data_IF_792473512520
#
_entry.id   IF_792473512520
#
_cell.length_a   1.000
_cell.length_b   1.000
_cell.length_c   1.000
_cell.angle_alpha   90.00
_cell.angle_beta   90.00
_cell.angle_gamma   90.00
#
_symmetry.space_group_name_H-M   'P 1'
#
loop_
_entity.id
_entity.type
_entity.pdbx_description
1 polymer ?
#
# COMPACT_ATOMS: atom_id res chain seq x y z
N UNK A 1 27.56 12.94 5.80
CA UNK A 1 26.14 14.12 5.15
C UNK A 1 25.42 13.37 4.51
N UNK A 2 24.17 13.65 5.20
CA UNK A 2 22.94 12.59 4.71
C UNK A 2 22.51 13.20 3.38
N UNK A 3 22.73 12.57 2.36
CA UNK A 3 22.06 13.08 1.26
C UNK A 3 20.84 13.02 1.61
N UNK A 4 19.90 14.20 1.80
CA UNK A 4 18.03 14.13 1.95
C UNK A 4 17.93 13.51 0.14
N UNK A 5 16.96 12.31 0.60
CA UNK A 5 16.91 11.78 -0.78
C UNK A 5 15.74 12.96 -1.15
N UNK A 6 15.37 13.03 -2.40
CA UNK A 6 13.81 13.77 -2.78
C UNK A 6 13.00 13.00 -2.50
N UNK A 7 12.07 13.85 -2.15
CA UNK A 7 10.36 13.11 -1.80
C UNK A 7 10.30 12.18 -3.12
N UNK A 8 9.81 10.69 -2.76
CA UNK A 8 9.45 10.30 -4.17
C UNK A 8 8.23 10.54 -4.73
N UNK A 9 8.24 10.71 -5.91
CA UNK A 9 6.94 10.96 -6.70
C UNK A 9 7.02 10.00 -7.95
N UNK A 10 6.01 9.31 -7.87
CA UNK A 10 5.64 8.34 -9.07
C UNK A 10 4.24 8.62 -9.97
N UNK A 11 4.68 8.86 -11.21
CA UNK A 11 3.12 9.18 -12.26
C UNK A 11 2.59 7.91 -13.09
N UNK A 12 1.53 8.10 -13.06
CA UNK A 12 0.63 6.79 -14.13
C UNK A 12 -0.13 7.91 -14.75
N UNK A 13 -0.82 6.79 -15.65
CA UNK A 13 -2.02 7.93 -16.56
C UNK A 13 -2.81 8.38 -15.71
N UNK A 14 -3.42 8.53 -14.79
CA UNK A 14 -4.47 8.73 -14.42
C UNK A 14 -4.21 9.53 -12.61
N UNK A 15 -2.96 8.79 -12.32
CA UNK A 15 -2.58 8.73 -10.29
C UNK A 15 -1.41 9.76 -10.29
N UNK A 16 -1.41 10.29 -9.58
CA UNK A 16 -0.17 10.68 -8.82
C UNK A 16 0.53 10.10 -7.36
N UNK A 17 1.05 9.53 -7.53
CA UNK A 17 1.69 8.62 -6.35
C UNK A 17 2.81 9.21 -5.64
N UNK A 18 2.81 9.80 -4.57
CA UNK A 18 3.63 10.72 -3.61
C UNK A 18 3.90 10.32 -2.08
N UNK A 19 5.27 10.47 -1.65
CA UNK A 19 4.84 10.06 0.06
C UNK A 19 4.23 11.08 0.71
N UNK A 20 3.30 9.96 1.74
CA UNK A 20 2.20 10.88 2.30
C UNK A 20 2.91 11.81 3.50
N UNK A 21 2.84 12.78 3.94
CA UNK A 21 2.99 13.65 5.48
C UNK A 21 2.08 13.51 5.75
N UNK A 22 2.37 14.14 7.53
CA UNK A 22 1.27 14.34 8.66
C UNK A 22 -0.24 15.20 7.91
N UNK A 23 -0.16 16.02 7.16
CA UNK A 23 -0.68 17.41 6.32
C UNK A 23 -1.91 16.51 5.42
N UNK A 24 -1.60 15.50 4.89
CA UNK A 24 -1.86 14.96 3.81
C UNK A 24 -3.24 13.98 4.75
N UNK A 25 -3.23 13.89 6.19
CA UNK A 25 -4.07 13.36 6.98
C UNK A 25 -5.55 14.31 7.10
N UNK A 26 -6.25 13.57 7.03
CA UNK A 26 -7.68 14.03 6.49
C UNK A 26 -8.84 13.82 6.92
N UNK A 27 -9.64 14.36 7.29
CA UNK A 27 -11.25 13.22 8.18
C UNK A 27 -11.72 12.64 7.00
N UNK A 28 -11.69 12.91 5.21
CA UNK A 28 -11.84 12.16 4.64
C UNK A 28 -10.76 10.51 4.77
N UNK A 29 -9.59 10.58 4.88
CA UNK A 29 -9.08 9.36 5.35
C UNK A 29 -8.82 8.47 6.59
N UNK A 30 -9.21 9.20 7.30
CA UNK A 30 -9.62 8.55 8.71
C UNK A 30 -11.30 7.80 8.51
N UNK A 31 -12.14 8.54 7.36
CA UNK A 31 -13.26 7.68 7.38
C UNK A 31 -13.24 6.83 6.20
N UNK A 32 -12.21 6.30 5.88
CA UNK A 32 -11.78 5.04 5.52
C UNK A 32 -11.61 4.10 6.22
N UNK A 33 -10.87 4.43 6.67
CA UNK A 33 -10.68 3.41 8.16
C UNK A 33 -11.81 2.99 9.10
N UNK A 34 -12.63 3.73 9.12
CA UNK A 34 -13.87 3.52 9.61
C UNK A 34 -15.29 2.83 8.75
N UNK A 35 -14.57 2.73 7.48
CA UNK A 35 -15.88 1.66 6.80
C UNK A 35 -16.04 0.65 7.14
N UNK A 36 -17.20 0.05 7.14
CA UNK A 36 -17.35 -1.31 7.85
C UNK A 36 -16.48 -2.53 6.63
N UNK A 37 -16.70 -2.06 5.68
CA UNK A 37 -15.96 -2.55 4.45
C UNK A 37 -14.39 -2.41 4.22
N UNK A 38 -13.59 -1.67 4.82
CA UNK A 38 -12.22 -1.27 5.18
C UNK A 38 -11.93 -1.91 6.71
N UNK A 39 -12.69 -2.02 7.75
CA UNK A 39 -12.16 -2.48 8.84
C UNK A 39 -12.30 -4.05 8.81
N UNK A 40 -13.23 -4.61 7.87
CA UNK A 40 -13.11 -6.10 7.72
C UNK A 40 -11.74 -6.35 7.27
N UNK A 41 -11.10 -6.14 6.79
CA UNK A 41 -10.00 -6.72 5.78
C UNK A 41 -8.32 -5.54 6.56
N UNK A 42 -8.76 -4.84 7.55
CA UNK A 42 -7.75 -3.99 7.43
C UNK A 42 -7.34 -4.14 8.85
N UNK A 43 -6.28 -4.51 9.42
CA UNK A 43 -5.57 -5.29 10.99
C UNK A 43 -5.53 -3.75 11.45
N UNK A 44 -5.24 -2.71 11.13
CA UNK A 44 -4.80 -1.74 11.55
C UNK A 44 -6.26 -0.38 11.99
N UNK A 45 -6.74 -0.54 11.34
CA UNK A 45 -8.13 -0.10 11.51
C UNK A 45 -8.95 -0.03 12.79
N UNK A 46 -8.72 -1.04 13.46
CA UNK A 46 -9.34 -0.93 14.89
C UNK A 46 -8.44 -0.02 15.96
N UNK A 47 -7.25 -0.12 15.72
CA UNK A 47 -6.18 0.97 16.52
C UNK A 47 -6.27 2.68 16.01
N UNK A 48 -7.23 3.10 14.87
CA UNK A 48 -6.87 4.57 14.59
C UNK A 48 -8.05 4.77 14.23
N UNK A 49 -8.96 5.37 15.48
CA UNK A 49 -10.10 5.76 15.28
C UNK A 49 -10.20 7.40 15.67
N UNK A 50 -8.69 8.04 16.04
CA UNK A 50 -8.63 9.74 15.72
C UNK A 50 -7.70 10.51 14.76
N UNK A 51 -7.95 11.17 14.54
CA UNK A 51 -7.30 11.97 13.65
C UNK A 51 -5.48 12.28 14.18
N UNK A 52 -5.74 12.88 15.51
CA UNK A 52 -4.09 12.58 15.48
C UNK A 52 -3.30 11.61 15.67
N UNK A 53 -3.56 10.63 16.14
CA UNK A 53 -3.26 8.92 16.13
C UNK A 53 -2.64 8.79 14.51
N UNK A 54 -3.84 9.39 13.56
CA UNK A 54 -3.48 8.70 12.28
C UNK A 54 -2.49 9.60 11.67
N UNK A 55 -3.05 10.91 11.96
CA UNK A 55 -1.48 12.04 12.10
C UNK A 55 0.08 11.13 12.14
N UNK A 56 0.04 11.28 13.24
CA UNK A 56 1.25 10.08 14.49
C UNK A 56 1.83 9.22 13.49
N UNK A 57 0.59 8.43 13.23
CA UNK A 57 0.87 7.04 12.39
C UNK A 57 1.67 7.63 11.07
N UNK A 58 0.92 8.02 10.53
CA UNK A 58 2.13 8.48 8.88
C UNK A 58 3.41 9.51 9.36
N UNK A 59 3.33 10.31 10.06
CA UNK A 59 4.77 10.84 10.52
C UNK A 59 5.73 10.30 10.89
N UNK A 60 5.32 9.12 11.88
CA UNK A 60 6.45 8.12 11.66
C UNK A 60 7.15 7.62 11.16
N UNK A 61 6.82 7.07 9.89
CA UNK A 61 7.02 6.81 9.02
C UNK A 61 7.79 7.39 7.36
N UNK A 62 7.58 8.92 8.06
CA UNK A 62 8.00 9.59 6.78
C UNK A 62 9.85 9.96 6.81
N UNK A 63 10.40 9.42 5.94
CA UNK A 63 11.90 9.50 5.68
C UNK A 63 12.42 8.35 5.62
N UNK A 64 11.71 7.51 6.59
CA UNK A 64 12.11 5.93 6.80
C UNK A 64 12.78 5.40 5.83
N UNK A 65 13.66 4.65 5.46
CA UNK A 65 14.42 3.68 4.66
C UNK A 65 13.83 2.59 4.36
N UNK A 66 13.09 1.76 5.37
CA UNK A 66 12.55 0.91 5.26
C UNK A 66 10.86 0.94 5.32
N UNK A 67 10.75 1.81 4.86
CA UNK A 67 9.27 2.03 4.67
C UNK A 67 9.07 3.20 3.09
N UNK A 68 8.11 2.87 2.00
CA UNK A 68 8.00 3.67 0.86
C UNK A 68 6.19 3.84 1.32
N UNK A 69 5.76 4.64 1.78
CA UNK A 69 4.47 4.96 2.02
C UNK A 69 3.94 6.01 1.12
N UNK A 70 3.43 5.57 0.07
CA UNK A 70 2.51 6.62 -1.04
C UNK A 70 0.91 6.94 -1.20
N UNK A 71 0.58 8.30 -0.64
CA UNK A 71 -0.30 8.40 -1.24
C UNK A 71 -0.88 8.39 -2.86
N UNK A 72 -2.33 7.83 -2.86
CA UNK A 72 -3.14 8.12 -4.88
C UNK A 72 -3.86 9.08 -4.76
N UNK A 73 -3.08 9.90 -5.60
CA UNK A 73 -4.02 11.59 -5.92
C UNK A 73 -4.42 11.14 -7.58
N UNK A 74 -5.77 11.76 -7.33
CA UNK A 74 -6.35 11.67 -9.20
C UNK A 74 -5.70 12.72 -9.52
N UNK A 75 -5.03 12.99 -10.79
CA UNK A 75 -4.91 13.45 -11.62
C UNK A 75 -5.63 15.04 -12.23
N UNK A 76 -6.86 14.74 -11.83
CA UNK A 76 -7.97 15.53 -12.34
C UNK A 76 -8.55 16.29 -11.63
N UNK A 77 -8.40 16.41 -10.04
CA UNK A 77 -8.72 17.14 -9.08
C UNK A 77 -7.46 17.18 -8.04
N UNK A 78 -6.99 16.36 -8.07
CA UNK A 78 -5.73 16.49 -6.91
C UNK A 78 -6.21 15.36 -5.76
N UNK A 79 -7.21 14.58 -5.94
CA UNK A 79 -7.81 14.15 -4.90
C UNK A 79 -7.59 12.98 -4.48
N UNK A 80 -7.31 12.82 -3.29
CA UNK A 80 -6.37 11.70 -2.39
C UNK A 80 -7.94 10.70 -2.39
N UNK A 81 -7.43 9.59 -2.66
CA UNK A 81 -8.30 8.15 -3.38
C UNK A 81 -7.65 7.12 -2.45
N UNK A 82 -6.46 7.27 -2.13
CA UNK A 82 -6.15 6.13 -1.16
C UNK A 82 -4.85 6.12 -1.14
N UNK A 83 -4.16 4.92 -0.35
CA UNK A 83 -2.73 4.87 -0.50
C UNK A 83 -2.13 3.26 -0.98
N UNK A 84 -0.96 3.19 -1.26
CA UNK A 84 -0.10 1.76 -1.28
C UNK A 84 1.01 2.52 -0.30
N UNK A 85 1.40 1.12 0.30
CA UNK A 85 2.39 1.08 1.34
C UNK A 85 3.15 -0.60 1.35
N UNK A 86 4.70 -0.07 1.46
CA UNK A 86 5.60 -1.14 1.21
C UNK A 86 6.34 -1.08 2.47
N UNK A 87 6.36 -1.90 3.48
CA UNK A 87 6.62 -2.09 5.11
C UNK A 87 6.70 -3.54 5.65
N UNK A 88 7.86 -3.81 5.82
CA UNK A 88 8.88 -3.58 5.47
C UNK A 88 9.98 -3.21 4.46
N UNK A 89 10.10 -2.61 3.99
CA UNK A 89 11.32 -2.43 2.53
C UNK A 89 12.30 -3.02 2.88
N UNK A 90 13.11 -4.40 2.88
CA UNK A 90 13.99 -4.71 3.04
C UNK A 90 15.31 -4.90 1.92
N UNK A 91 15.63 -4.04 1.50
CA UNK A 91 16.42 -4.01 0.16
C UNK A 91 17.64 -4.76 -0.01
N UNK A 92 18.35 -5.35 1.24
CA UNK A 92 19.49 -6.06 0.85
C UNK A 92 18.76 -7.32 0.59
N UNK A 93 17.39 -8.08 0.95
CA UNK A 93 17.11 -9.25 1.24
C UNK A 93 15.97 -9.37 -0.48
N UNK A 94 16.11 -7.92 -1.15
CA UNK A 94 15.48 -7.41 -2.29
C UNK A 94 13.65 -7.90 -2.36
N UNK A 95 13.13 -7.88 -1.37
CA UNK A 95 11.61 -7.78 -0.97
C UNK A 95 11.17 -6.80 0.00
N UNK A 96 9.89 -6.78 -0.28
CA UNK A 96 8.87 -5.88 0.05
C UNK A 96 7.51 -6.41 1.03
N UNK A 97 7.04 -5.62 1.92
CA UNK A 97 5.84 -6.28 2.07
C UNK A 97 4.86 -4.74 1.48
N UNK A 98 3.22 -5.45 0.95
CA UNK A 98 2.46 -4.27 0.51
C UNK A 98 1.38 -4.31 1.24
N UNK A 99 0.82 -3.47 1.85
CA UNK A 99 0.10 -3.15 2.03
C UNK A 99 -0.96 -2.09 1.09
N UNK A 100 -2.41 -1.93 0.93
CA UNK A 100 -2.80 -1.70 -0.08
C UNK A 100 -4.00 -0.65 0.49
N UNK A 101 -4.83 0.40 0.22
CA UNK A 101 -5.97 0.62 0.78
C UNK A 101 -7.04 1.70 -0.75
N UNK A 102 -7.54 1.16 -1.35
CA UNK A 102 -8.18 2.51 -2.52
C UNK A 102 -9.59 2.79 -1.18
N UNK A 103 -9.03 3.59 -1.07
CA UNK A 103 -10.47 4.60 0.15
C UNK A 103 -11.37 4.99 -0.52
N UNK A 104 -11.20 5.72 -1.45
CA UNK A 104 -12.62 6.50 -2.21
C UNK A 104 -13.29 5.51 -2.77
N UNK A 105 -14.73 4.90 -2.61
CA UNK A 105 -15.65 3.75 -3.05
C UNK A 105 -15.92 4.50 -4.63
N UNK A 106 -15.83 5.44 -5.03
CA UNK A 106 -15.74 6.00 -6.43
C UNK A 106 -14.87 5.73 -7.32
N UNK A 107 -13.57 4.78 -6.53
CA UNK A 107 -12.52 4.31 -7.27
C UNK A 107 -12.56 3.09 -7.43
N UNK A 108 -13.18 2.18 -6.77
CA UNK A 108 -12.90 1.04 -6.38
C UNK A 108 -13.78 0.24 -7.98
N UNK A 109 -12.98 -0.92 -7.90
CA UNK A 109 -13.31 -2.05 -8.92
C UNK A 109 -12.91 -0.99 -10.53
N UNK A 110 -12.36 -0.22 -10.51
CA UNK A 110 -11.96 0.64 -11.56
C UNK A 110 -10.49 0.24 -12.06
N UNK A 111 -9.73 -1.02 -11.43
CA UNK A 111 -8.38 -1.36 -11.40
C UNK A 111 -7.15 -0.26 -11.30
N UNK A 112 -7.52 0.73 -10.19
CA UNK A 112 -6.62 1.42 -9.62
C UNK A 112 -5.33 0.60 -8.98
N UNK A 113 -6.18 -0.79 -8.45
CA UNK A 113 -4.27 -1.15 -7.79
C UNK A 113 -3.20 -1.67 -9.17
N UNK A 114 -4.04 -1.79 -9.69
CA UNK A 114 -3.23 -2.79 -11.10
C UNK A 114 -2.30 -1.58 -11.37
N UNK A 115 -2.81 -0.40 -11.99
CA UNK A 115 -1.89 0.88 -12.53
C UNK A 115 -0.95 1.13 -11.52
N UNK A 116 -1.51 1.21 -10.00
CA UNK A 116 -0.39 1.84 -9.04
C UNK A 116 0.58 0.72 -9.05
N UNK A 117 0.00 -0.05 -8.66
CA UNK A 117 1.34 -1.39 -8.40
C UNK A 117 2.28 -1.11 -9.57
N UNK A 118 1.58 -1.31 -10.96
CA UNK A 118 3.09 -1.82 -12.10
C UNK A 118 4.03 -0.34 -11.70
N UNK A 119 3.48 0.70 -11.65
CA UNK A 119 4.38 2.14 -11.54
C UNK A 119 5.22 1.82 -10.41
N UNK A 120 4.48 1.82 -8.99
CA UNK A 120 5.30 1.35 -7.84
C UNK A 120 6.32 0.30 -7.99
N UNK A 121 6.11 -0.96 -7.95
CA UNK A 121 6.85 -2.02 -8.49
C UNK A 121 7.96 -1.64 -9.58
N UNK A 122 7.92 -1.34 -10.61
CA UNK A 122 9.02 -0.69 -11.29
C UNK A 122 9.90 0.50 -10.81
N UNK A 123 9.21 1.37 -10.06
CA UNK A 123 10.33 1.96 -9.03
C UNK A 123 11.13 1.12 -8.40
N UNK A 124 10.55 0.52 -7.27
CA UNK A 124 10.83 0.12 -6.52
C UNK A 124 12.19 -1.03 -6.93
N UNK A 125 11.75 -1.74 -8.23
CA UNK A 125 13.19 -2.63 -8.99
C UNK A 125 14.13 -1.73 -9.09
N UNK A 126 13.88 -0.46 -9.67
CA UNK A 126 14.55 0.65 -10.52
C UNK A 126 15.51 1.16 -9.21
N UNK A 127 15.24 1.40 -8.02
CA UNK A 127 15.84 2.14 -7.23
C UNK A 127 15.66 1.54 -6.20
N UNK A 128 15.46 0.54 -5.87
CA UNK A 128 15.68 -0.44 -4.66
C UNK A 128 15.76 -1.79 -4.48
N UNK A 129 16.44 -2.10 -5.51
CA UNK A 129 16.43 -3.41 -5.75
C UNK A 129 15.61 -4.58 -5.28
N UNK A 130 14.30 -3.88 -5.30
CA UNK A 130 12.81 -5.11 -4.90
C UNK A 130 13.16 -5.91 -6.20
N UNK A 131 13.14 -7.24 -5.96
CA UNK A 131 12.85 -8.21 -6.32
C UNK A 131 11.43 -9.28 -6.31
N UNK A 132 10.78 -8.91 -5.25
CA UNK A 132 10.24 -9.58 -4.80
C UNK A 132 8.61 -8.89 -3.97
N UNK A 133 7.37 -8.93 -4.65
CA UNK A 133 6.50 -8.15 -2.81
C UNK A 133 5.77 -9.26 -2.31
N UNK A 134 6.06 -9.27 -0.90
CA UNK A 134 4.86 -9.98 -0.59
C UNK A 134 3.48 -9.54 -0.07
N UNK A 135 2.49 -10.39 0.02
CA UNK A 135 1.53 -9.47 0.76
C UNK A 135 0.67 -10.36 2.01
N UNK A 136 -0.54 -10.29 2.66
CA UNK A 136 -1.03 -11.65 3.09
C UNK A 136 -2.40 -10.77 2.58
N UNK A 137 -3.31 -11.82 2.61
CA UNK A 137 -4.56 -11.20 2.38
C UNK A 137 -6.07 -12.54 3.12
N UNK A 138 -7.07 -11.46 3.37
CA UNK A 138 -7.53 -12.99 4.17
C UNK A 138 -8.44 -13.88 3.05
N UNK A 139 -8.34 -15.20 3.05
CA UNK A 139 -8.54 -16.24 1.95
C UNK A 139 -9.95 -15.77 1.31
N UNK A 140 -11.09 -15.40 2.40
CA UNK A 140 -12.35 -15.11 2.43
C UNK A 140 -12.50 -13.66 1.67
N UNK A 141 -11.71 -12.87 1.46
CA UNK A 141 -11.70 -11.55 0.61
C UNK A 141 -11.60 -11.80 -0.69
N UNK A 142 -12.79 -12.66 -1.19
CA UNK A 142 -12.50 -13.28 -2.62
C UNK A 142 -11.50 -11.92 -3.77
N UNK A 143 -12.98 -10.53 -3.74
CA UNK A 143 -12.54 -9.57 -4.39
C UNK A 143 -11.18 -9.16 -4.48
N UNK A 144 -10.26 -9.25 -3.53
CA UNK A 144 -9.04 -8.64 -3.26
C UNK A 144 -7.82 -10.02 -3.81
N UNK A 145 -8.55 -11.04 -3.11
CA UNK A 145 -7.67 -11.85 -4.28
C UNK A 145 -7.84 -12.38 -5.49
N UNK A 146 -8.36 -12.08 -5.72
CA UNK A 146 -8.93 -11.97 -7.74
C UNK A 146 -7.60 -10.81 -8.06
N UNK A 147 -7.91 -9.67 -7.85
CA UNK A 147 -7.18 -8.73 -8.38
C UNK A 147 -6.20 -8.83 -8.12
N UNK A 148 -5.37 -9.39 -6.81
CA UNK A 148 -3.86 -10.06 -6.65
C UNK A 148 -3.51 -10.59 -7.61
N UNK A 149 -4.39 -11.88 -7.78
CA UNK A 149 -4.04 -13.17 -9.23
C UNK A 149 -3.74 -11.91 -10.38
N UNK A 150 -4.75 -11.40 -10.87
CA UNK A 150 -4.19 -10.42 -12.19
C UNK A 150 -3.48 -9.66 -12.55
N UNK A 151 -3.00 -8.80 -10.88
CA UNK A 151 -1.88 -8.68 -11.11
C UNK A 151 -0.45 -9.30 -11.09
N UNK A 152 -0.89 -10.63 -10.96
CA UNK A 152 0.37 -11.90 -10.98
C UNK A 152 0.64 -12.63 -9.55
N UNK A 153 0.03 -11.88 -8.80
CA UNK A 153 0.48 -12.54 -7.49
C UNK A 153 -0.11 -14.19 -7.69
N UNK A 154 1.12 -14.69 -6.83
CA UNK A 154 0.53 -16.30 -6.86
C UNK A 154 0.94 -16.89 -5.17
N UNK A 155 -0.01 -17.67 -4.98
CA UNK A 155 0.41 -18.17 -3.62
C UNK A 155 2.09 -18.57 -3.34
N UNK A 156 2.21 -18.14 -2.01
CA UNK A 156 3.81 -18.99 -1.95
C UNK A 156 3.39 -19.48 -0.32
N UNK A 157 3.80 -20.83 -0.58
CA UNK A 157 2.91 -21.97 0.52
C UNK A 157 4.27 -22.13 1.55
N UNK A 158 6.15 -21.42 1.38
CA UNK A 158 6.75 -22.01 1.77
C UNK A 158 6.42 -20.56 3.64
N UNK A 159 5.72 -19.55 2.92
CA UNK A 159 5.55 -18.48 4.09
C UNK A 159 4.33 -19.17 5.14
N UNK A 160 3.08 -20.10 4.50
CA UNK A 160 2.02 -19.86 4.73
C UNK A 160 1.44 -20.16 6.33
N UNK A 161 2.92 -21.67 6.75
CA UNK A 161 2.53 -21.71 8.14
C UNK A 161 3.16 -20.93 9.04
N UNK A 162 3.70 -19.55 8.69
CA UNK A 162 4.26 -18.78 10.16
C UNK A 162 3.18 -17.53 10.04
N UNK A 163 1.85 -18.04 9.72
CA UNK A 163 0.95 -16.82 9.65
C UNK A 163 -0.40 -17.77 9.94
N UNK A 164 -1.23 -16.83 10.43
CA UNK A 164 -2.67 -17.69 11.02
C UNK A 164 -3.05 -18.19 9.71
N UNK A 165 -4.01 -19.01 9.77
CA UNK A 165 -4.81 -20.57 8.97
C UNK A 165 -5.85 -19.38 8.17
N UNK A 166 -6.48 -18.31 8.47
CA UNK A 166 -7.14 -17.70 7.26
C UNK A 166 -6.83 -16.80 6.19
N UNK A 167 -5.44 -16.39 6.41
CA UNK A 167 -4.75 -15.70 5.41
C UNK A 167 -3.85 -16.32 4.55
N UNK A 168 -4.09 -16.11 3.23
CA UNK A 168 -3.17 -16.09 2.32
C UNK A 168 -2.24 -15.56 1.93
N UNK A 169 -0.62 -16.71 2.13
CA UNK A 169 0.71 -15.47 1.43
C UNK A 169 0.64 -15.77 0.44
N UNK A 170 0.85 -14.31 -0.29
CA UNK A 170 1.10 -13.92 -1.84
C UNK A 170 2.41 -13.69 -2.20
N UNK A 171 2.84 -13.42 -3.33
CA UNK A 171 4.04 -13.12 -3.69
C UNK A 171 4.17 -12.57 -5.64
N UNK A 172 4.72 -11.69 -5.41
CA UNK A 172 4.96 -10.99 -6.61
C UNK A 172 6.58 -10.98 -7.07
N UNK A 173 6.61 -11.79 -8.25
CA UNK A 173 8.21 -11.40 -8.86
C UNK A 173 8.43 -10.29 -10.23
N UNK A 174 9.19 -9.12 -8.98
CA UNK A 174 9.33 -8.17 -10.09
C UNK A 174 10.41 -7.96 -10.96
#
# INVERSE_FOLDING_TARGET
MTVSELPVVIETSRFLLRELTGDDVSARYLGWLGDSAAQKWIATAESTRELAALREYVQQRVGRRDVLFLGIFAKTDDLHIGNIKYEPLLQEEGRAELGVLIGDPAFRGKRVFAEVLAASAEWLKSHRNIRRIYLGVERQNLPAVTAYQNAGFVAEPSLQQAHAPGVLRMVLHV
#
